data_IF_073054567077
#
_entry.id   IF_073054567077
#
_cell.length_a   1.000
_cell.length_b   1.000
_cell.length_c   1.000
_cell.angle_alpha   90.00
_cell.angle_beta   90.00
_cell.angle_gamma   90.00
#
_symmetry.space_group_name_H-M   'P 1'
#
loop_
_entity.id
_entity.type
_entity.pdbx_description
1 polymer ?
#
# COMPACT_ATOMS: atom_id res chain seq x y z
N UNK A 1 -3.54 -18.45 -23.71
CA UNK A 1 -3.87 -18.91 -22.04
C UNK A 1 -4.43 -18.10 -21.40
N UNK A 2 -5.82 -18.09 -20.36
CA UNK A 2 -6.31 -17.39 -20.05
C UNK A 2 -5.94 -18.09 -18.27
N UNK A 3 -5.23 -17.72 -17.22
CA UNK A 3 -5.11 -18.72 -16.41
C UNK A 3 -6.14 -18.66 -15.74
N UNK A 4 -6.84 -17.46 -15.25
CA UNK A 4 -7.88 -17.59 -14.03
C UNK A 4 -9.48 -17.77 -14.56
N UNK A 5 -9.23 -18.48 -15.91
CA UNK A 5 -10.33 -18.82 -16.35
C UNK A 5 -10.23 -20.25 -16.63
N UNK A 6 -8.70 -20.66 -16.55
CA UNK A 6 -8.65 -21.95 -16.79
C UNK A 6 -8.40 -22.47 -18.17
N UNK A 7 -8.77 -21.10 -19.16
CA UNK A 7 -8.57 -21.52 -20.75
C UNK A 7 -7.14 -21.73 -21.58
N UNK A 8 -7.06 -22.47 -21.65
CA UNK A 8 -5.28 -23.32 -22.49
C UNK A 8 -4.30 -23.87 -21.69
N UNK A 9 -5.23 -24.70 -20.86
CA UNK A 9 -4.57 -25.39 -19.83
C UNK A 9 -4.24 -26.36 -20.22
N UNK A 10 -4.55 -27.37 -21.02
CA UNK A 10 -4.81 -28.76 -21.52
C UNK A 10 -3.53 -28.82 -22.79
N UNK A 11 -3.72 -27.30 -23.24
CA UNK A 11 -2.94 -27.35 -24.79
C UNK A 11 -2.18 -27.19 -23.78
N UNK A 12 -1.43 -26.29 -23.13
CA UNK A 12 -0.04 -25.97 -22.43
C UNK A 12 0.64 -27.21 -22.16
N UNK A 13 -0.27 -28.45 -21.24
CA UNK A 13 -0.05 -29.69 -20.46
C UNK A 13 0.72 -30.63 -21.49
N UNK A 14 -0.31 -30.45 -22.72
CA UNK A 14 0.04 -31.35 -24.18
C UNK A 14 1.27 -30.69 -24.70
N UNK A 15 1.29 -29.67 -24.82
CA UNK A 15 2.52 -29.21 -25.30
C UNK A 15 4.21 -29.56 -24.52
N UNK A 16 3.95 -29.64 -23.53
CA UNK A 16 4.70 -29.58 -22.40
C UNK A 16 5.38 -31.41 -22.43
N UNK A 17 4.70 -32.23 -22.44
CA UNK A 17 4.34 -33.81 -23.04
C UNK A 17 5.00 -33.94 -24.23
N UNK A 18 4.80 -32.91 -24.70
CA UNK A 18 5.43 -33.48 -26.48
C UNK A 18 6.60 -32.79 -26.17
N UNK A 19 7.19 -32.06 -25.52
CA UNK A 19 8.55 -31.78 -25.26
C UNK A 19 9.35 -32.70 -24.74
N UNK A 20 8.73 -32.62 -23.32
CA UNK A 20 9.44 -34.06 -22.61
C UNK A 20 9.45 -35.50 -23.44
N UNK A 21 8.45 -35.75 -24.26
CA UNK A 21 8.73 -36.34 -25.11
C UNK A 21 9.58 -36.52 -26.39
N UNK A 22 10.45 -35.88 -26.29
CA UNK A 22 11.66 -35.43 -27.49
C UNK A 22 10.51 -35.83 -28.90
N UNK A 23 9.40 -35.58 -28.70
CA UNK A 23 8.80 -35.15 -29.87
C UNK A 23 8.88 -33.80 -31.06
N UNK A 24 9.36 -32.98 -30.24
CA UNK A 24 9.46 -31.52 -30.50
C UNK A 24 11.23 -31.02 -30.39
N UNK A 25 11.71 -31.15 -31.15
CA UNK A 25 13.01 -30.08 -31.57
C UNK A 25 12.74 -28.83 -30.91
N UNK A 26 13.27 -28.17 -29.70
CA UNK A 26 13.45 -27.09 -29.87
C UNK A 26 15.03 -26.58 -30.03
N UNK A 27 14.67 -25.22 -31.49
CA UNK A 27 15.92 -24.41 -31.47
C UNK A 27 15.91 -23.22 -30.50
N UNK A 28 17.20 -23.42 -29.97
CA UNK A 28 17.58 -21.94 -28.85
C UNK A 28 17.62 -21.12 -29.97
N UNK A 29 16.76 -19.68 -28.93
CA UNK A 29 17.00 -18.41 -29.70
C UNK A 29 18.23 -17.98 -29.28
N UNK A 30 19.16 -16.89 -30.57
CA UNK A 30 20.61 -16.93 -30.17
C UNK A 30 20.45 -15.68 -30.88
N UNK A 31 20.54 -14.57 -29.56
CA UNK A 31 20.46 -12.79 -29.86
C UNK A 31 21.56 -12.39 -30.55
N UNK A 32 22.33 -11.89 -31.29
CA UNK A 32 22.94 -10.93 -31.99
C UNK A 32 23.27 -9.63 -31.50
N UNK A 33 24.24 -9.52 -30.39
CA UNK A 33 24.69 -8.21 -29.88
C UNK A 33 25.53 -7.08 -30.46
N UNK A 34 25.69 -7.59 -32.19
CA UNK A 34 26.17 -6.78 -33.03
C UNK A 34 28.24 -7.27 -32.74
N UNK A 35 28.39 -6.85 -33.77
CA UNK A 35 30.21 -7.44 -34.12
C UNK A 35 30.91 -6.94 -33.19
N UNK A 36 31.09 -5.85 -32.16
CA UNK A 36 31.77 -6.08 -31.41
C UNK A 36 31.56 -6.97 -29.83
N UNK A 37 30.54 -6.39 -29.78
CA UNK A 37 29.80 -7.40 -28.68
C UNK A 37 30.00 -8.81 -29.03
N UNK A 38 30.14 -9.15 -29.95
CA UNK A 38 29.88 -10.87 -30.30
C UNK A 38 32.05 -11.58 -30.59
N UNK A 39 32.41 -10.47 -30.77
CA UNK A 39 33.91 -10.61 -30.43
C UNK A 39 34.18 -10.79 -29.12
N UNK A 40 33.96 -10.00 -28.75
CA UNK A 40 34.31 -10.07 -27.17
C UNK A 40 33.45 -11.34 -26.77
N UNK A 41 32.30 -11.73 -27.01
CA UNK A 41 31.54 -12.86 -26.29
C UNK A 41 32.65 -13.87 -26.83
N UNK A 42 33.30 -14.16 -28.24
CA UNK A 42 33.97 -14.91 -28.82
C UNK A 42 35.28 -15.25 -28.01
N UNK A 43 36.11 -14.36 -27.80
CA UNK A 43 37.11 -14.10 -27.20
C UNK A 43 37.10 -15.15 -25.50
N UNK A 44 35.77 -14.43 -24.67
CA UNK A 44 35.76 -14.55 -23.44
C UNK A 44 35.37 -16.20 -23.77
N UNK A 45 34.53 -16.92 -24.61
CA UNK A 45 34.48 -18.26 -24.74
C UNK A 45 35.54 -19.28 -24.82
N UNK A 46 36.73 -18.40 -25.65
CA UNK A 46 38.01 -19.26 -26.03
C UNK A 46 38.90 -19.25 -24.70
N UNK A 47 38.61 -18.56 -23.54
CA UNK A 47 39.21 -18.04 -22.34
C UNK A 47 38.69 -19.68 -21.12
N UNK A 48 37.39 -19.32 -21.61
CA UNK A 48 36.81 -20.42 -20.93
C UNK A 48 36.95 -21.88 -21.20
N UNK A 49 37.03 -22.19 -22.46
CA UNK A 49 37.28 -23.20 -22.68
C UNK A 49 38.72 -23.67 -22.63
N UNK A 50 39.73 -22.99 -22.62
CA UNK A 50 41.15 -22.97 -22.59
C UNK A 50 41.25 -23.40 -20.50
N UNK A 51 40.36 -22.74 -19.80
CA UNK A 51 40.41 -23.47 -18.64
C UNK A 51 39.65 -24.64 -18.06
N UNK A 52 38.75 -24.92 -19.19
CA UNK A 52 37.93 -26.17 -18.84
C UNK A 52 36.76 -25.88 -17.95
N UNK A 53 36.15 -24.67 -18.12
CA UNK A 53 35.88 -24.00 -16.76
C UNK A 53 33.54 -24.64 -17.16
N UNK A 54 33.78 -24.95 -18.40
CA UNK A 54 32.67 -26.33 -18.75
C UNK A 54 32.11 -27.43 -18.20
N UNK A 55 33.65 -28.34 -17.67
CA UNK A 55 33.74 -29.24 -17.01
C UNK A 55 33.22 -29.52 -15.67
N UNK A 56 33.19 -27.95 -14.74
CA UNK A 56 33.73 -27.48 -13.63
C UNK A 56 32.08 -26.67 -12.97
N UNK A 57 31.29 -26.20 -14.14
CA UNK A 57 30.30 -25.31 -13.81
C UNK A 57 29.29 -26.09 -14.63
N UNK A 58 28.06 -26.05 -14.86
CA UNK A 58 26.75 -26.60 -15.47
C UNK A 58 26.20 -25.95 -16.09
N UNK A 59 26.96 -24.16 -16.54
CA UNK A 59 26.11 -23.52 -17.78
C UNK A 59 26.46 -23.62 -19.00
N UNK A 60 26.09 -22.94 -19.72
CA UNK A 60 26.73 -23.39 -21.41
C UNK A 60 27.31 -22.03 -21.29
N UNK A 61 28.67 -22.36 -22.09
CA UNK A 61 29.89 -21.03 -22.19
C UNK A 61 29.19 -19.66 -23.03
N UNK A 62 28.46 -19.41 -23.56
CA UNK A 62 27.79 -18.46 -24.53
C UNK A 62 26.95 -17.48 -23.42
N UNK A 63 26.34 -18.50 -22.91
CA UNK A 63 25.64 -17.99 -21.24
C UNK A 63 26.81 -16.87 -20.32
N UNK A 64 27.80 -17.78 -20.31
CA UNK A 64 28.53 -17.62 -19.02
C UNK A 64 29.17 -16.08 -19.68
N UNK A 65 29.75 -16.35 -21.23
CA UNK A 65 30.03 -15.13 -21.49
C UNK A 65 29.45 -13.75 -21.32
N UNK A 66 28.02 -13.72 -21.85
CA UNK A 66 27.21 -12.58 -21.94
C UNK A 66 26.76 -12.31 -20.44
N UNK A 67 26.98 -12.63 -19.37
CA UNK A 67 26.71 -12.88 -17.96
C UNK A 67 27.89 -12.03 -17.45
N UNK A 68 29.01 -12.30 -17.20
CA UNK A 68 30.35 -11.98 -17.46
C UNK A 68 30.84 -10.53 -18.28
N UNK A 69 30.34 -10.35 -19.09
CA UNK A 69 30.13 -8.80 -19.77
C UNK A 69 29.17 -7.87 -18.81
N UNK A 70 28.00 -8.31 -18.89
CA UNK A 70 27.23 -7.39 -17.99
C UNK A 70 27.61 -7.52 -16.81
N UNK A 71 28.91 -7.83 -15.84
CA UNK A 71 29.43 -7.73 -14.97
C UNK A 71 28.18 -8.68 -13.56
N UNK A 72 27.82 -9.71 -13.77
CA UNK A 72 26.92 -10.41 -13.14
C UNK A 72 27.54 -10.98 -11.88
N UNK A 73 27.10 -10.63 -10.46
CA UNK A 73 27.95 -10.60 -9.53
C UNK A 73 28.07 -11.94 -9.08
N UNK A 74 27.24 -12.74 -9.52
CA UNK A 74 26.92 -14.21 -8.83
C UNK A 74 27.97 -15.26 -9.65
N UNK A 75 27.87 -14.90 -11.20
CA UNK A 75 28.72 -15.38 -11.91
C UNK A 75 30.40 -15.26 -12.00
N UNK A 76 30.47 -14.13 -11.80
CA UNK A 76 31.74 -13.18 -11.35
C UNK A 76 32.70 -14.56 -10.24
N UNK A 77 31.27 -14.48 -9.21
CA UNK A 77 32.28 -15.22 -8.02
C UNK A 77 32.95 -17.02 -8.08
N UNK A 78 31.55 -17.43 -8.84
CA UNK A 78 31.55 -19.01 -9.30
C UNK A 78 33.23 -19.06 -10.06
N UNK A 79 32.91 -17.48 -11.07
CA UNK A 79 34.45 -18.39 -12.22
C UNK A 79 35.72 -17.48 -11.27
N UNK A 80 35.56 -16.55 -10.13
CA UNK A 80 36.74 -16.11 -9.06
C UNK A 80 37.16 -17.80 -8.38
N UNK A 81 35.79 -18.54 -8.10
CA UNK A 81 36.30 -19.55 -7.50
C UNK A 81 37.31 -20.96 -8.49
N UNK A 82 37.28 -20.67 -9.88
CA UNK A 82 38.04 -21.10 -10.29
C UNK A 82 39.25 -21.18 -11.08
N UNK A 83 39.43 -19.86 -11.58
CA UNK A 83 40.51 -19.21 -11.43
C UNK A 83 40.33 -17.66 -11.62
N UNK A 84 41.27 -16.98 -11.02
CA UNK A 84 40.91 -15.32 -10.20
C UNK A 84 41.82 -14.56 -11.49
N UNK A 85 42.62 -15.22 -12.67
CA UNK A 85 43.10 -14.56 -13.45
C UNK A 85 42.20 -13.79 -14.81
N UNK A 86 41.15 -14.72 -15.20
CA UNK A 86 40.08 -14.59 -16.20
C UNK A 86 39.65 -13.11 -15.71
N UNK A 87 39.18 -12.95 -14.52
CA UNK A 87 38.05 -11.36 -14.14
C UNK A 87 38.76 -10.26 -14.63
N UNK A 88 40.32 -10.20 -14.61
CA UNK A 88 40.95 -9.02 -14.63
C UNK A 88 41.32 -8.50 -16.10
N UNK A 89 40.94 -9.82 -17.02
CA UNK A 89 41.45 -9.65 -18.66
C UNK A 89 39.73 -9.16 -18.91
N UNK A 90 38.45 -9.70 -18.22
CA UNK A 90 37.10 -9.71 -18.22
C UNK A 90 37.17 -8.12 -18.10
N UNK A 91 37.04 -7.61 -17.04
CA UNK A 91 37.13 -6.06 -16.93
C UNK A 91 37.89 -5.21 -17.79
N UNK A 92 38.92 -5.70 -18.21
CA UNK A 92 39.37 -4.75 -18.50
C UNK A 92 39.08 -4.66 -20.43
N UNK A 93 38.29 -5.89 -20.90
CA UNK A 93 37.63 -6.11 -22.02
C UNK A 93 36.13 -5.75 -22.01
N UNK A 94 35.58 -5.33 -20.80
CA UNK A 94 34.06 -3.96 -20.45
C UNK A 94 34.51 -2.94 -20.34
N UNK A 95 35.83 -2.54 -19.87
CA UNK A 95 36.15 -1.20 -20.23
C UNK A 95 36.83 -0.48 -21.68
N UNK A 96 37.42 -1.15 -22.66
CA UNK A 96 37.69 -1.31 -23.95
C UNK A 96 36.06 -1.37 -24.83
N UNK A 97 35.32 -2.20 -24.40
CA UNK A 97 34.06 -2.00 -25.19
C UNK A 97 33.54 -0.50 -24.91
N UNK A 98 33.09 -0.44 -23.48
CA UNK A 98 32.46 0.66 -22.89
C UNK A 98 33.24 2.28 -23.90
N UNK A 99 34.20 2.44 -23.82
CA UNK A 99 35.20 3.65 -24.37
C UNK A 99 34.73 3.31 -26.21
N UNK A 100 34.20 2.41 -26.53
CA UNK A 100 34.59 2.19 -28.00
C UNK A 100 32.70 2.12 -28.39
N UNK A 101 31.88 2.10 -27.45
CA UNK A 101 30.25 2.00 -27.61
C UNK A 101 30.33 3.03 -27.10
N UNK A 102 30.79 3.90 -26.20
CA UNK A 102 30.14 5.31 -25.67
C UNK A 102 29.49 5.33 -24.90
N UNK A 103 28.92 4.01 -24.21
CA UNK A 103 28.00 3.42 -23.06
C UNK A 103 28.19 2.42 -22.68
N UNK A 104 27.69 1.91 -21.34
CA UNK A 104 28.16 0.74 -20.21
C UNK A 104 27.85 -0.71 -21.33
N UNK A 105 28.46 -1.50 -21.27
CA UNK A 105 28.12 -2.73 -21.89
C UNK A 105 26.81 -3.54 -21.35
N UNK A 106 26.34 -3.32 -20.52
CA UNK A 106 25.42 -4.09 -19.80
C UNK A 106 23.96 -3.48 -21.02
N UNK A 107 23.84 -1.68 -20.53
CA UNK A 107 23.06 -1.37 -21.32
C UNK A 107 23.22 -1.37 -22.66
N UNK A 108 23.83 -1.59 -23.41
CA UNK A 108 23.84 -1.60 -24.69
C UNK A 108 23.47 -3.15 -25.21
N UNK A 109 23.89 -4.44 -24.14
CA UNK A 109 23.44 -5.65 -24.39
C UNK A 109 21.39 -5.56 -23.80
N UNK A 110 21.30 -4.80 -23.22
CA UNK A 110 19.76 -4.80 -22.80
C UNK A 110 18.92 -4.50 -23.78
N UNK A 111 19.30 -3.33 -24.30
CA UNK A 111 18.71 -2.29 -25.34
C UNK A 111 18.69 -3.34 -26.27
N UNK A 112 20.19 -4.14 -27.05
CA UNK A 112 19.14 -5.14 -28.12
C UNK A 112 18.50 -6.20 -28.08
N UNK A 113 18.42 -6.49 -26.27
CA UNK A 113 17.27 -7.28 -26.64
C UNK A 113 16.03 -6.54 -26.32
N UNK A 114 15.67 -5.88 -25.92
CA UNK A 114 14.26 -4.86 -26.23
C UNK A 114 14.65 -4.59 -27.87
N UNK A 115 15.39 -4.14 -28.46
CA UNK A 115 15.50 -4.00 -30.11
C UNK A 115 14.56 -5.84 -30.65
N UNK A 116 15.49 -6.86 -30.25
CA UNK A 116 14.60 -7.96 -30.79
C UNK A 116 13.25 -8.09 -29.96
N UNK A 117 12.99 -7.61 -28.85
CA UNK A 117 11.31 -8.02 -27.95
C UNK A 117 10.71 -7.18 -29.01
N UNK A 118 11.01 -5.85 -29.35
CA UNK A 118 10.24 -4.90 -30.46
C UNK A 118 9.83 -5.71 -31.81
N UNK A 119 11.10 -5.94 -32.54
CA UNK A 119 10.76 -6.68 -33.84
C UNK A 119 9.95 -8.09 -33.63
N UNK A 120 10.31 -9.11 -32.56
CA UNK A 120 8.72 -10.08 -32.70
C UNK A 120 7.75 -9.69 -31.88
N UNK A 121 7.32 -8.11 -31.53
CA UNK A 121 6.18 -8.18 -31.11
C UNK A 121 5.31 -7.13 -32.65
N UNK A 122 6.62 -6.71 -32.96
CA UNK A 122 5.82 -5.93 -34.30
C UNK A 122 5.47 -7.03 -34.91
N UNK A 123 5.88 -8.13 -35.38
CA UNK A 123 5.36 -9.42 -36.18
C UNK A 123 4.28 -9.90 -35.66
N UNK A 124 3.96 -10.07 -34.84
CA UNK A 124 3.10 -11.02 -33.64
C UNK A 124 2.02 -10.42 -33.12
N UNK A 125 1.81 -9.10 -32.62
CA UNK A 125 1.01 -8.19 -32.16
C UNK A 125 0.21 -7.60 -33.05
N UNK A 126 -0.93 -7.71 -33.78
CA UNK A 126 -1.56 -6.30 -34.04
C UNK A 126 -2.50 -6.10 -33.01
N UNK A 127 -2.13 -4.10 -32.83
CA UNK A 127 -2.83 -4.15 -31.69
C UNK A 127 -3.81 -2.80 -32.61
N UNK A 128 -4.92 -3.06 -32.00
CA UNK A 128 -6.09 -2.01 -32.46
C UNK A 128 -5.77 -0.57 -32.97
N UNK A 129 -6.02 -0.31 -33.83
CA UNK A 129 -5.98 1.28 -34.74
C UNK A 129 -6.63 1.98 -33.56
N UNK A 130 -7.98 1.68 -33.39
CA UNK A 130 -7.76 2.85 -31.99
C UNK A 130 -7.76 2.39 -30.39
N UNK A 131 -7.81 2.79 -29.43
CA UNK A 131 -7.28 2.94 -28.38
C UNK A 131 -9.03 2.34 -27.87
N UNK A 132 -9.39 0.95 -27.19
CA UNK A 132 -10.87 1.05 -26.79
C UNK A 132 -10.53 1.65 -25.26
N UNK A 133 -11.50 2.83 -25.14
CA UNK A 133 -11.46 3.63 -24.34
C UNK A 133 -12.51 3.03 -23.05
N UNK A 134 -11.94 2.20 -22.18
CA UNK A 134 -12.36 1.73 -21.32
C UNK A 134 -13.60 2.21 -19.98
N UNK A 135 -14.42 2.04 -19.19
CA UNK A 135 -14.82 2.97 -18.22
C UNK A 135 -14.46 3.35 -17.40
N UNK A 136 -13.32 2.32 -16.82
CA UNK A 136 -12.38 2.79 -16.11
C UNK A 136 -11.28 4.01 -16.60
N UNK A 137 -10.82 3.82 -18.10
CA UNK A 137 -10.25 4.96 -18.26
C UNK A 137 -10.95 6.33 -18.10
N UNK A 138 -12.25 6.08 -18.63
CA UNK A 138 -13.00 7.21 -18.20
C UNK A 138 -13.25 7.77 -16.83
N UNK A 139 -13.47 7.09 -15.92
CA UNK A 139 -13.43 7.79 -14.40
C UNK A 139 -12.23 8.05 -14.05
N UNK A 140 -10.55 7.07 -14.54
CA UNK A 140 -9.68 7.81 -14.22
C UNK A 140 -9.16 9.24 -14.85
N UNK A 141 -9.86 9.51 -16.22
CA UNK A 141 -9.70 10.83 -16.64
C UNK A 141 -10.66 12.02 -15.67
N UNK A 142 -11.53 11.68 -14.79
CA UNK A 142 -11.80 12.53 -13.84
C UNK A 142 -11.17 12.29 -12.43
N UNK A 143 -11.15 11.36 -11.81
CA UNK A 143 -10.36 10.85 -10.37
C UNK A 143 -8.86 11.24 -10.89
N UNK A 144 -8.45 11.12 -11.82
CA UNK A 144 -6.88 11.53 -11.61
C UNK A 144 -6.45 12.90 -12.27
N UNK A 145 -7.11 13.96 -12.34
CA UNK A 145 -7.10 14.73 -12.75
C UNK A 145 -6.47 15.90 -11.86
N UNK A 146 -5.08 16.49 -12.29
CA UNK A 146 -4.22 17.47 -11.52
C UNK A 146 -5.47 18.60 -11.01
N UNK A 147 -6.50 18.90 -11.25
CA UNK A 147 -6.97 19.99 -10.39
C UNK A 147 -8.59 19.34 -9.91
N UNK A 148 -9.10 18.41 -10.23
CA UNK A 148 -10.73 18.22 -9.72
C UNK A 148 -10.43 16.93 -9.19
N UNK A 149 -9.13 15.82 -9.29
CA UNK A 149 -8.28 14.95 -8.41
C UNK A 149 -8.43 14.74 -6.61
N UNK A 150 -8.28 15.77 -6.23
CA UNK A 150 -7.65 16.53 -4.95
C UNK A 150 -9.22 16.60 -4.18
N UNK A 151 -9.99 17.97 -5.11
CA UNK A 151 -11.60 18.21 -4.19
C UNK A 151 -12.42 16.78 -4.67
N UNK A 152 -11.82 15.70 -5.71
CA UNK A 152 -12.95 14.78 -5.18
C UNK A 152 -12.62 13.81 -4.25
N UNK A 153 -11.11 13.82 -4.05
CA UNK A 153 -10.72 12.71 -3.00
C UNK A 153 -11.43 13.06 -1.89
N UNK A 154 -11.23 14.54 -1.74
CA UNK A 154 -11.36 15.52 -0.19
C UNK A 154 -12.99 15.00 0.22
N UNK A 155 -13.78 15.44 -1.07
CA UNK A 155 -15.32 15.33 -1.21
C UNK A 155 -15.48 13.43 -0.88
N UNK A 156 -15.26 12.44 -1.57
CA UNK A 156 -15.66 11.15 -0.99
C UNK A 156 -14.91 10.71 0.22
N UNK A 157 -14.05 11.89 1.25
CA UNK A 157 -13.79 11.33 2.61
C UNK A 157 -14.37 12.26 3.27
N UNK A 158 -14.76 13.15 2.91
CA UNK A 158 -15.85 14.22 3.28
C UNK A 158 -17.01 13.06 4.03
N UNK A 159 -17.64 12.83 2.26
CA UNK A 159 -18.92 12.34 2.34
C UNK A 159 -18.81 10.68 2.99
N UNK A 160 -17.38 9.91 3.22
CA UNK A 160 -17.06 9.02 4.23
C UNK A 160 -17.66 9.42 5.52
N UNK A 161 -17.15 10.04 6.13
CA UNK A 161 -17.07 10.82 7.64
C UNK A 161 -18.14 11.53 7.85
N UNK A 162 -18.94 11.75 7.12
CA UNK A 162 -20.34 12.35 7.28
C UNK A 162 -21.68 11.23 7.72
N UNK A 163 -20.97 9.80 6.84
CA UNK A 163 -21.51 8.76 7.03
C UNK A 163 -21.57 8.22 8.37
N UNK A 164 -20.10 8.13 8.45
CA UNK A 164 -19.65 7.59 9.77
C UNK A 164 -20.38 8.08 11.06
N UNK A 165 -20.08 9.77 10.78
CA UNK A 165 -20.06 10.10 12.06
C UNK A 165 -22.19 10.59 12.50
N UNK A 166 -22.51 10.65 11.17
CA UNK A 166 -23.90 10.42 11.18
C UNK A 166 -24.49 9.41 11.85
N UNK A 167 -24.12 8.46 11.11
CA UNK A 167 -24.71 6.90 12.08
C UNK A 167 -24.62 6.78 13.16
N UNK A 168 -23.49 7.41 14.23
CA UNK A 168 -23.25 6.90 15.14
C UNK A 168 -23.07 8.45 16.36
N UNK A 169 -23.48 9.53 16.06
CA UNK A 169 -23.66 10.35 16.60
C UNK A 169 -24.87 11.11 16.00
N UNK A 170 -25.57 11.35 14.72
CA UNK A 170 -26.34 11.71 14.51
C UNK A 170 -26.07 13.09 13.91
N UNK A 171 -24.49 13.10 14.44
CA UNK A 171 -24.22 14.84 13.90
C UNK A 171 -23.02 14.47 12.43
N UNK A 172 -22.71 15.21 11.47
CA UNK A 172 -24.00 16.48 11.53
C UNK A 172 -25.20 16.59 10.18
N UNK A 173 -25.57 15.52 10.15
CA UNK A 173 -26.58 15.25 9.08
C UNK A 173 -27.74 15.78 9.93
N UNK A 174 -28.00 15.23 11.20
CA UNK A 174 -28.78 15.77 12.00
C UNK A 174 -29.55 17.32 12.21
N UNK A 175 -28.24 18.25 11.87
CA UNK A 175 -28.59 19.50 11.51
C UNK A 175 -28.83 19.46 10.13
N UNK A 176 -28.57 19.04 8.67
CA UNK A 176 -29.18 19.17 7.89
C UNK A 176 -30.60 18.63 7.15
N UNK A 177 -31.01 17.43 8.35
CA UNK A 177 -32.21 16.62 8.42
C UNK A 177 -32.43 16.26 9.53
N UNK A 178 -33.33 16.94 10.22
CA UNK A 178 -33.76 16.89 11.08
C UNK A 178 -34.77 15.76 12.11
N UNK A 179 -35.12 15.36 10.83
CA UNK A 179 -35.94 14.21 10.63
C UNK A 179 -35.20 13.08 11.04
N UNK A 180 -33.87 12.80 10.72
CA UNK A 180 -32.95 11.96 11.01
C UNK A 180 -32.32 11.42 12.34
N UNK A 181 -32.62 12.49 12.62
CA UNK A 181 -32.39 12.35 14.81
C UNK A 181 -32.49 11.30 15.08
N UNK A 182 -33.26 9.95 14.89
CA UNK A 182 -33.85 8.91 15.62
C UNK A 182 -33.07 8.23 15.60
N UNK A 183 -31.49 8.36 14.38
CA UNK A 183 -30.72 6.57 13.78
C UNK A 183 -29.27 7.13 14.46
N UNK A 184 -29.12 6.93 15.95
CA UNK A 184 -27.77 7.05 16.67
C UNK A 184 -27.63 5.30 16.87
N UNK A 185 -26.71 4.57 16.76
CA UNK A 185 -26.19 3.33 16.75
C UNK A 185 -25.37 3.22 18.61
N UNK A 186 -24.92 4.49 18.63
CA UNK A 186 -24.28 4.59 20.07
C UNK A 186 -25.40 4.74 21.07
N UNK A 187 -26.33 5.17 20.49
CA UNK A 187 -27.63 5.64 21.83
C UNK A 187 -28.38 4.24 21.61
N UNK A 188 -28.42 3.60 20.95
CA UNK A 188 -28.91 2.39 20.55
C UNK A 188 -28.35 0.33 21.75
N UNK A 189 -27.16 0.86 21.87
CA UNK A 189 -26.21 0.13 22.42
C UNK A 189 -26.32 0.71 23.87
N UNK A 190 -26.11 2.26 24.26
CA UNK A 190 -25.68 2.52 25.40
C UNK A 190 -26.76 2.60 26.19
N UNK A 191 -28.02 3.27 25.76
CA UNK A 191 -29.36 3.90 26.26
C UNK A 191 -30.42 2.80 26.44
N UNK A 192 -30.50 2.13 25.39
CA UNK A 192 -31.30 0.79 25.05
C UNK A 192 -30.63 -0.67 25.87
N UNK A 193 -29.99 -1.12 25.51
CA UNK A 193 -29.45 -1.98 25.52
C UNK A 193 -28.95 -2.25 26.99
N UNK A 194 -27.78 -1.39 27.10
CA UNK A 194 -27.17 -1.50 28.75
C UNK A 194 -28.27 -0.32 29.77
N UNK A 195 -28.77 0.15 29.70
CA UNK A 195 -29.86 1.30 30.04
C UNK A 195 -30.81 0.25 30.57
N UNK A 196 -31.47 -0.77 29.94
CA UNK A 196 -32.35 -1.47 30.13
C UNK A 196 -32.18 -2.87 30.91
N UNK A 197 -30.71 -3.32 31.23
CA UNK A 197 -30.03 -4.36 32.05
C UNK A 197 -29.25 -3.68 33.13
N UNK A 198 -29.30 -2.15 32.99
CA UNK A 198 -29.21 -1.66 34.34
C UNK A 198 -30.57 -1.50 35.06
N UNK A 199 -31.19 -1.04 34.87
CA UNK A 199 -32.72 -0.99 35.29
C UNK A 199 -33.44 -2.37 35.70
N UNK A 200 -32.92 -3.47 35.12
CA UNK A 200 -33.50 -4.71 35.66
C UNK A 200 -32.25 -5.62 36.53
N UNK A 201 -30.72 -4.85 36.58
CA UNK A 201 -29.93 -5.29 37.53
C UNK A 201 -30.08 -4.62 38.64
N UNK A 202 -30.46 -3.49 38.67
CA UNK A 202 -30.60 -2.12 39.81
C UNK A 202 -31.65 -3.05 40.42
N UNK A 203 -32.86 -3.10 39.47
CA UNK A 203 -34.32 -3.37 40.77
C UNK A 203 -34.22 -5.09 41.01
N UNK A 204 -33.60 -5.67 40.55
CA UNK A 204 -33.17 -7.33 41.11
C UNK A 204 -32.51 -6.97 42.61
N UNK A 205 -31.18 -6.00 42.41
CA UNK A 205 -30.57 -5.88 43.81
C UNK A 205 -31.19 -5.55 44.69
N UNK A 206 -32.02 -4.60 44.87
CA UNK A 206 -32.44 -4.14 45.73
C UNK A 206 -33.87 -4.92 45.78
N UNK A 207 -34.50 -5.76 45.31
CA UNK A 207 -35.37 -6.88 45.92
C UNK A 207 -34.32 -7.67 47.02
N UNK A 208 -33.26 -8.11 47.05
CA UNK A 208 -32.24 -8.86 47.51
C UNK A 208 -32.01 -8.09 48.89
N UNK A 209 -32.36 -7.18 48.50
CA UNK A 209 -31.56 -5.70 49.91
C UNK A 209 -30.16 -5.47 50.25
N UNK A 210 -29.28 -5.96 48.97
CA UNK A 210 -28.23 -5.47 48.92
C UNK A 210 -28.32 -4.00 49.20
N UNK A 211 -26.47 -4.35 49.52
CA UNK A 211 -26.07 -2.65 49.83
C UNK A 211 -25.94 -1.41 49.17
N UNK A 212 -26.35 -0.27 49.08
CA UNK A 212 -26.31 0.83 47.99
C UNK A 212 -25.08 0.60 47.49
N UNK A 213 -23.68 0.69 48.28
CA UNK A 213 -22.66 1.19 47.38
C UNK A 213 -22.03 -0.50 46.48
N UNK A 214 -22.91 -1.69 46.54
CA UNK A 214 -22.92 -2.51 45.74
C UNK A 214 -23.62 -2.67 44.60
N UNK A 215 -25.01 -1.81 44.71
CA UNK A 215 -26.07 -1.61 43.50
C UNK A 215 -24.55 -0.33 42.57
N UNK A 216 -24.39 0.14 42.87
CA UNK A 216 -23.65 1.41 42.15
C UNK A 216 -22.67 1.00 41.97
N UNK A 217 -21.72 0.34 42.38
CA UNK A 217 -20.73 -0.70 41.73
C UNK A 217 -21.31 -1.21 40.39
N UNK A 218 -21.81 -2.11 40.46
CA UNK A 218 -22.67 -3.34 39.81
C UNK A 218 -23.17 -2.05 38.51
N UNK A 219 -23.74 -1.29 38.99
CA UNK A 219 -24.76 -0.32 37.33
C UNK A 219 -24.01 0.31 37.00
N UNK A 220 -23.57 1.69 38.30
CA UNK A 220 -22.74 2.71 37.40
C UNK A 220 -21.53 2.61 37.21
N UNK A 221 -20.79 1.53 37.75
CA UNK A 221 -19.05 1.01 37.82
C UNK A 221 -18.91 0.08 36.69
N UNK A 222 -19.90 -1.14 36.40
CA UNK A 222 -19.29 -2.18 35.63
C UNK A 222 -20.49 -2.09 34.20
N UNK A 223 -21.63 -1.82 34.52
CA UNK A 223 -23.01 -1.79 33.47
C UNK A 223 -22.71 -0.91 32.56
N UNK A 224 -22.65 0.23 33.00
CA UNK A 224 -22.40 1.55 32.66
C UNK A 224 -21.17 1.48 31.82
N UNK A 225 -19.69 1.06 32.47
CA UNK A 225 -18.76 1.23 31.85
C UNK A 225 -18.54 0.37 30.62
N UNK A 226 -19.10 -0.87 30.56
CA UNK A 226 -18.94 -1.78 29.85
C UNK A 226 -19.70 -1.60 28.54
N UNK A 227 -21.12 -0.55 28.81
CA UNK A 227 -21.64 0.02 27.89
C UNK A 227 -21.08 0.72 27.40
N UNK A 228 -20.34 1.84 27.75
CA UNK A 228 -19.75 3.25 27.51
C UNK A 228 -18.80 2.06 26.56
N UNK A 229 -17.95 1.18 26.55
CA UNK A 229 -16.93 0.77 25.83
C UNK A 229 -17.36 0.57 24.16
N UNK A 230 -18.50 -0.33 24.92
CA UNK A 230 -19.19 -1.33 23.29
C UNK A 230 -20.34 -0.53 22.60
N UNK A 231 -20.23 0.86 22.86
CA UNK A 231 -20.86 2.02 22.45
C UNK A 231 -20.08 2.37 20.85
N UNK A 232 -18.92 2.49 20.93
CA UNK A 232 -17.85 2.45 20.12
C UNK A 232 -17.98 1.53 18.93
N UNK A 233 -18.11 0.25 19.28
CA UNK A 233 -18.53 -0.79 18.27
C UNK A 233 -19.05 -0.65 17.00
N UNK A 234 -20.22 -0.05 16.78
CA UNK A 234 -20.60 0.39 16.17
C UNK A 234 -19.73 1.19 14.86
N UNK A 235 -18.94 2.16 16.07
CA UNK A 235 -18.45 3.35 15.09
C UNK A 235 -17.49 2.69 13.94
N UNK A 236 -16.61 1.43 14.95
CA UNK A 236 -15.52 0.53 14.17
C UNK A 236 -16.07 -0.28 13.28
N UNK A 237 -17.41 -0.34 13.04
CA UNK A 237 -17.58 -1.32 12.40
C UNK A 237 -18.17 -1.19 10.73
N UNK A 238 -18.63 0.20 11.67
CA UNK A 238 -19.14 1.56 9.90
C UNK A 238 -18.03 1.95 9.30
N UNK A 239 -16.82 2.29 10.18
CA UNK A 239 -15.57 2.39 9.47
C UNK A 239 -15.13 1.52 8.65
N UNK A 240 -15.09 0.15 8.95
CA UNK A 240 -14.50 -1.22 8.42
C UNK A 240 -15.70 -1.46 7.07
N UNK A 241 -16.80 -1.02 6.76
CA UNK A 241 -17.67 -1.31 6.59
C UNK A 241 -17.33 -0.55 5.05
N UNK A 242 -17.26 0.72 4.90
CA UNK A 242 -17.25 2.01 4.31
C UNK A 242 -15.67 1.81 3.78
N UNK A 243 -14.87 2.05 4.52
CA UNK A 243 -13.45 1.57 3.93
C UNK A 243 -13.03 0.34 2.86
N UNK A 244 -13.57 -0.98 3.37
CA UNK A 244 -13.79 -2.20 2.64
C UNK A 244 -14.40 -1.25 1.13
N UNK A 245 -15.66 -0.90 1.37
CA UNK A 245 -15.84 -0.56 -0.12
C UNK A 245 -15.10 0.20 -0.86
N UNK A 246 -14.55 1.40 -0.66
CA UNK A 246 -13.34 2.41 -0.87
C UNK A 246 -12.42 1.22 -1.56
N UNK A 247 -11.64 0.33 -0.95
CA UNK A 247 -11.04 -0.79 -1.14
C UNK A 247 -11.23 -1.33 -2.33
N UNK A 248 -12.39 -2.12 -2.80
CA UNK A 248 -12.82 -2.75 -3.25
C UNK A 248 -13.26 -2.03 -4.77
N UNK A 249 -13.38 -1.00 -4.67
CA UNK A 249 -13.60 0.14 -5.87
C UNK A 249 -12.50 0.58 -6.58
N UNK A 250 -11.32 0.27 -5.88
CA UNK A 250 -10.16 0.33 -6.18
C UNK A 250 -9.87 2.11 -6.33
N UNK A 251 -10.95 2.86 -5.31
CA UNK A 251 -10.94 4.01 -5.18
C UNK A 251 -9.23 4.47 -4.21
N UNK A 252 -8.71 3.43 -3.71
CA UNK A 252 -8.05 3.49 -2.52
C UNK A 252 -6.39 3.52 -3.19
N UNK A 253 -6.50 2.75 -4.34
CA UNK A 253 -5.00 3.11 -4.96
C UNK A 253 -5.14 3.92 -6.17
N UNK A 254 -6.16 4.42 -6.37
CA UNK A 254 -6.59 6.03 -7.07
C UNK A 254 -5.90 7.25 -6.23
N UNK A 255 -6.42 6.85 -4.68
CA UNK A 255 -6.34 7.86 -3.85
C UNK A 255 -4.52 8.51 -3.39
N UNK A 256 -4.28 6.87 -3.28
CA UNK A 256 -2.77 6.81 -2.85
C UNK A 256 -1.71 7.33 -4.30
N UNK A 257 -2.56 7.18 -5.91
CA UNK A 257 -1.35 8.01 -6.63
C UNK A 257 -1.47 9.32 -6.47
N UNK A 258 -3.08 10.10 -6.09
CA UNK A 258 -3.40 11.09 -6.46
C UNK A 258 -2.15 12.41 -5.32
N UNK A 259 -2.07 11.41 -3.47
CA UNK A 259 -1.54 11.96 -2.60
C UNK A 259 0.16 11.49 -2.99
N UNK A 260 0.33 10.61 -3.48
CA UNK A 260 2.21 10.51 -3.86
C UNK A 260 2.97 11.43 -3.99
N UNK A 261 2.73 12.62 -4.29
CA UNK A 261 3.31 13.94 -4.41
C UNK A 261 4.20 14.56 -3.02
N UNK A 262 2.44 14.32 -1.91
CA UNK A 262 2.49 15.22 -0.87
C UNK A 262 3.46 13.98 0.09
N UNK A 263 2.92 12.87 -0.05
CA UNK A 263 3.56 12.06 0.90
C UNK A 263 5.10 11.45 0.31
N UNK A 264 5.33 11.75 -0.55
CA UNK A 264 6.60 11.81 -1.05
C UNK A 264 7.57 12.78 -0.14
N UNK A 265 6.96 13.77 -0.35
CA UNK A 265 7.47 15.37 0.71
C UNK A 265 8.08 14.59 2.32
N UNK A 266 7.23 13.90 2.57
CA UNK A 266 7.28 13.47 4.19
C UNK A 266 8.12 12.08 4.14
N UNK A 267 8.64 12.38 2.91
CA UNK A 267 9.52 10.04 2.89
C UNK A 267 8.95 9.37 3.01
N UNK A 268 7.43 9.37 2.76
CA UNK A 268 6.17 8.33 2.41
C UNK A 268 5.89 7.84 1.60
N UNK A 269 5.73 6.79 1.00
CA UNK A 269 4.69 6.46 -0.40
C UNK A 269 3.46 6.83 -0.04
N UNK A 270 2.86 7.05 -1.54
CA UNK A 270 1.36 7.33 -1.57
C UNK A 270 0.52 6.47 -0.95
N UNK A 271 0.42 5.22 -0.72
CA UNK A 271 0.02 4.42 -0.02
C UNK A 271 -0.13 4.89 1.48
N UNK A 272 0.62 5.53 2.34
CA UNK A 272 0.96 5.87 3.96
C UNK A 272 -0.47 6.40 3.71
N UNK A 273 -0.80 6.97 2.66
CA UNK A 273 -2.33 8.13 2.92
C UNK A 273 -3.34 7.14 3.62
N UNK A 274 -3.57 5.89 3.04
CA UNK A 274 -4.86 5.38 3.73
C UNK A 274 -4.73 5.07 4.79
N UNK A 275 -3.64 4.59 5.54
CA UNK A 275 -3.60 4.23 7.07
C UNK A 275 -3.46 5.98 7.72
N UNK A 276 -3.13 6.98 7.11
CA UNK A 276 -3.32 8.29 8.08
C UNK A 276 -5.26 8.66 8.05
N UNK A 277 -5.35 8.89 6.75
CA UNK A 277 -7.26 9.67 6.43
C UNK A 277 -7.91 8.47 7.54
N UNK A 278 -7.82 7.47 7.99
CA UNK A 278 -8.65 6.26 8.61
C UNK A 278 -8.38 6.75 9.71
N UNK A 279 -7.36 7.40 10.34
CA UNK A 279 -6.82 7.77 11.81
C UNK A 279 -7.78 8.80 12.41
N UNK A 280 -7.86 9.63 11.73
CA UNK A 280 -9.42 10.60 11.60
C UNK A 280 -10.46 10.34 12.39
N UNK A 281 -10.98 8.65 11.85
CA UNK A 281 -12.06 7.97 11.87
C UNK A 281 -11.99 7.37 13.46
N UNK A 282 -11.31 6.44 13.58
CA UNK A 282 -10.47 5.39 14.64
C UNK A 282 -8.91 5.06 14.68
N UNK A 283 -7.86 5.82 15.40
CA UNK A 283 -6.93 4.74 15.14
C UNK A 283 -6.97 3.77 15.41
N UNK A 284 -7.67 2.73 16.31
CA UNK A 284 -7.52 1.09 16.32
C UNK A 284 -7.24 0.48 14.64
N UNK A 285 -7.96 0.81 13.21
CA UNK A 285 -8.09 0.24 12.40
C UNK A 285 -7.23 0.99 11.58
N UNK A 286 -6.78 1.85 12.38
CA UNK A 286 -6.19 2.99 11.35
C UNK A 286 -4.22 1.95 11.68
N UNK A 287 -4.14 2.20 12.51
CA UNK A 287 -3.14 1.59 12.94
C UNK A 287 -2.78 -0.23 12.47
N UNK A 288 -3.97 -0.40 12.56
CA UNK A 288 -3.98 -2.12 11.90
C UNK A 288 -3.55 -2.04 10.25
N UNK A 289 -4.50 -1.22 9.67
CA UNK A 289 -4.39 -0.65 8.14
C UNK A 289 -2.11 -0.75 8.05
N UNK A 290 -1.96 0.24 8.86
CA UNK A 290 -0.59 0.42 8.76
C UNK A 290 0.42 -1.03 7.83
N UNK A 291 0.32 -2.42 8.38
CA UNK A 291 0.53 -3.53 7.90
C UNK A 291 0.42 -3.80 6.27
N UNK A 292 -0.49 -2.77 5.43
CA UNK A 292 -0.60 -2.62 3.65
C UNK A 292 0.63 -2.28 3.70
N UNK A 293 1.69 -1.32 4.01
CA UNK A 293 2.56 -1.06 3.73
C UNK A 293 3.56 -1.69 3.43
N UNK A 294 4.52 -1.38 2.23
CA UNK A 294 5.93 -2.33 1.55
C UNK A 294 6.94 -2.48 2.43
N UNK A 295 6.83 -1.79 3.41
CA UNK A 295 8.19 -1.39 3.87
C UNK A 295 8.18 -1.31 5.70
N UNK A 296 9.01 -1.70 6.85
CA UNK A 296 8.46 -1.91 7.39
C UNK A 296 8.96 -0.30 8.36
N UNK A 297 9.31 0.41 7.95
CA UNK A 297 9.88 1.63 7.71
C UNK A 297 9.00 2.74 7.73
N UNK A 298 7.53 2.66 6.68
CA UNK A 298 6.99 3.02 6.40
C UNK A 298 5.41 3.01 7.59
N UNK A 299 5.33 1.72 8.01
CA UNK A 299 4.49 0.95 9.07
C UNK A 299 4.89 1.80 10.00
N UNK A 300 6.30 1.97 10.67
CA UNK A 300 6.58 2.23 11.79
C UNK A 300 6.07 3.67 11.97
N UNK A 301 6.42 4.61 10.75
CA UNK A 301 5.90 5.76 10.76
C UNK A 301 4.56 6.17 10.53
N UNK A 302 3.78 5.32 9.98
CA UNK A 302 2.33 6.07 10.15
C UNK A 302 2.08 5.77 11.24
N UNK A 303 1.81 4.60 11.81
CA UNK A 303 2.00 4.40 13.58
C UNK A 303 2.13 5.01 14.37
N UNK A 304 3.31 5.69 14.38
CA UNK A 304 3.40 6.81 15.00
C UNK A 304 2.64 8.04 14.51
N UNK A 305 2.87 8.75 13.57
CA UNK A 305 2.04 9.37 13.23
C UNK A 305 0.55 9.48 13.24
N UNK A 306 -0.02 8.24 13.08
CA UNK A 306 -1.69 8.16 13.49
C UNK A 306 -1.66 8.31 14.88
N UNK A 307 -0.85 8.14 16.20
CA UNK A 307 -0.83 8.26 17.60
C UNK A 307 -0.82 10.20 17.54
N UNK A 308 -0.55 11.27 16.46
CA UNK A 308 -0.97 12.53 16.59
C UNK A 308 -2.25 12.81 16.36
N UNK A 309 -2.55 11.70 15.01
CA UNK A 309 -4.04 12.09 14.68
C UNK A 309 -5.43 12.28 15.50
N UNK A 310 -6.05 13.54 15.72
CA UNK A 310 -7.63 12.99 17.04
C UNK A 310 -8.56 12.45 16.10
N UNK A 311 -8.60 11.23 16.64
CA UNK A 311 -9.62 10.44 16.57
C UNK A 311 -10.89 11.14 17.38
N UNK A 312 -12.08 9.99 16.96
CA UNK A 312 -13.65 10.61 17.24
C UNK A 312 -13.50 10.70 19.00
N UNK A 313 -13.30 10.02 19.08
CA UNK A 313 -13.19 10.00 20.64
C UNK A 313 -12.23 11.21 21.44
N UNK A 314 -11.09 11.70 20.80
CA UNK A 314 -10.61 12.56 21.46
C UNK A 314 -11.10 13.92 21.12
N UNK A 315 -11.85 14.50 19.94
CA UNK A 315 -12.41 15.18 19.91
C UNK A 315 -13.95 15.28 20.36
N UNK A 316 -14.33 14.16 20.92
CA UNK A 316 -15.45 14.22 22.25
C UNK A 316 -14.98 14.72 23.28
N UNK A 317 -13.46 14.72 23.58
CA UNK A 317 -12.79 14.53 24.95
C UNK A 317 -12.63 15.86 24.78
N UNK A 318 -11.77 16.75 24.44
CA UNK A 318 -11.74 17.84 23.99
C UNK A 318 -13.11 19.12 23.59
N UNK A 319 -14.18 18.60 23.03
CA UNK A 319 -15.36 19.21 23.56
C UNK A 319 -15.81 19.56 24.95
N UNK A 320 -15.80 18.41 25.36
CA UNK A 320 -16.24 18.11 27.10
C UNK A 320 -15.14 19.32 27.67
N UNK A 321 -13.76 19.07 27.97
CA UNK A 321 -12.90 20.14 28.70
C UNK A 321 -13.17 20.99 28.23
N UNK A 322 -13.29 21.79 26.78
CA UNK A 322 -13.28 23.73 26.00
C UNK A 322 -14.75 24.03 26.38
N UNK A 323 -16.05 22.80 26.53
CA UNK A 323 -16.50 23.54 27.24
C UNK A 323 -17.50 23.63 28.37
N UNK A 324 -16.52 23.20 29.15
CA UNK A 324 -16.10 23.78 30.97
C UNK A 324 -15.49 24.83 30.90
N UNK A 325 -14.11 24.77 30.16
CA UNK A 325 -13.48 25.89 30.89
C UNK A 325 -13.85 27.53 29.63
N UNK A 326 -14.94 27.27 28.64
CA UNK A 326 -15.30 28.61 27.67
C UNK A 326 -16.47 28.18 28.08
N UNK A 327 -17.22 29.60 27.88
CA UNK A 327 -18.81 29.70 28.42
C UNK A 327 -19.56 30.45 26.59
N UNK A 328 -18.42 30.50 26.07
CA UNK A 328 -19.19 31.58 24.67
C UNK A 328 -18.62 30.58 23.41
N UNK A 329 -19.92 30.04 22.69
CA UNK A 329 -19.65 29.30 21.58
C UNK A 329 -18.46 29.53 20.71
N UNK A 330 -18.32 30.94 20.10
CA UNK A 330 -17.48 31.20 19.33
C UNK A 330 -15.74 31.08 19.66
N UNK A 331 -15.58 30.87 21.02
CA UNK A 331 -14.48 30.71 21.95
C UNK A 331 -13.82 29.23 21.76
N UNK A 332 -15.22 28.77 21.87
CA UNK A 332 -14.92 27.34 22.04
C UNK A 332 -14.88 26.22 20.43
N UNK A 333 -15.06 27.37 19.22
CA UNK A 333 -14.98 26.88 18.11
C UNK A 333 -13.11 27.16 17.81
N UNK A 334 -13.11 28.40 17.82
CA UNK A 334 -11.80 28.76 17.74
C UNK A 334 -10.76 27.87 18.02
N UNK A 335 -11.40 27.75 19.93
CA UNK A 335 -9.96 26.33 20.40
C UNK A 335 -9.87 25.31 19.90
N UNK A 336 -10.86 24.82 19.14
CA UNK A 336 -10.85 23.18 18.36
C UNK A 336 -10.60 23.19 17.22
N UNK A 337 -10.60 24.60 16.67
CA UNK A 337 -9.72 24.90 15.59
C UNK A 337 -8.34 25.13 15.34
N UNK A 338 -7.98 25.53 16.36
CA UNK A 338 -6.88 25.86 16.79
C UNK A 338 -5.45 24.45 16.89
N UNK A 339 -6.25 23.69 18.06
CA UNK A 339 -6.21 22.16 18.72
C UNK A 339 -6.04 21.30 17.05
N UNK A 340 -7.06 21.46 16.20
CA UNK A 340 -7.10 20.42 15.05
C UNK A 340 -5.57 20.70 14.03
N UNK A 341 -5.12 22.18 14.10
CA UNK A 341 -3.77 22.87 12.87
C UNK A 341 -3.41 22.67 13.71
N UNK A 342 -2.86 22.57 15.34
CA UNK A 342 -1.90 22.19 15.96
C UNK A 342 -1.35 20.68 16.02
N UNK A 343 -2.43 20.17 15.69
CA UNK A 343 -2.14 18.59 15.82
C UNK A 343 -2.05 17.88 13.83
N UNK A 344 -2.12 18.72 13.11
CA UNK A 344 -1.69 18.44 11.72
C UNK A 344 -0.53 19.19 11.71
N UNK A 345 -0.28 19.99 12.14
CA UNK A 345 1.22 20.59 12.16
C UNK A 345 2.19 19.91 12.80
N UNK A 346 1.48 19.24 14.21
CA UNK A 346 2.28 18.33 14.66
C UNK A 346 2.75 16.93 13.79
N UNK A 347 1.97 16.31 13.56
CA UNK A 347 1.98 15.09 12.28
C UNK A 347 3.27 15.58 11.00
N UNK A 348 2.82 16.70 10.68
CA UNK A 348 3.72 16.88 9.81
C UNK A 348 5.46 17.16 10.09
N UNK A 349 5.50 17.67 11.30
CA UNK A 349 6.79 17.91 11.89
C UNK A 349 7.46 17.02 12.50
N UNK A 350 6.92 16.16 12.95
CA UNK A 350 6.89 14.75 13.35
C UNK A 350 7.25 13.78 12.17
N UNK A 351 6.68 13.89 10.92
CA UNK A 351 6.84 13.27 10.01
C UNK A 351 8.05 13.24 8.98
N UNK A 352 8.23 14.63 9.33
CA UNK A 352 10.02 14.98 8.95
C UNK A 352 10.88 14.75 9.61
N UNK A 353 10.95 14.83 11.23
CA UNK A 353 11.78 14.64 12.01
C UNK A 353 12.24 13.18 11.88
N UNK A 354 11.39 12.22 11.66
CA UNK A 354 11.14 11.05 12.65
C UNK A 354 11.90 10.41 11.07
N UNK A 355 11.79 10.87 9.81
CA UNK A 355 12.04 10.60 8.56
C UNK A 355 13.65 10.65 8.53
N UNK A 356 13.89 12.02 9.08
CA UNK A 356 15.22 12.47 8.86
C UNK A 356 16.16 11.62 10.08
N UNK A 357 15.71 11.33 11.42
CA UNK A 357 16.36 10.81 12.50
C UNK A 357 16.76 9.12 12.43
N UNK A 358 15.83 8.79 12.26
CA UNK A 358 15.56 7.06 12.43
C UNK A 358 15.93 6.49 11.42
N UNK A 359 15.99 7.22 10.32
CA UNK A 359 16.33 6.30 8.91
C UNK A 359 17.43 6.66 8.27
N UNK A 360 18.42 7.06 8.58
CA UNK A 360 19.38 7.56 7.85
C UNK A 360 20.26 6.38 6.85
#
# INVERSE_FOLDING_TARGET
>A
MIAIKGEGLNELIDAVMRIVKNEVSLTTLQIDYGDKIEEAISAIIKVLEELDVSSKLPYPLRWMAVRLLEGDREIIREVLAVDSSIIAKIEQLRNELSEVLGEDVDIVIADKRYELIEEIVGDVVEKPSRKIITLTDRIDRIVLNKYLGLPLLLSVFMLSFMVIFSVNIGFPLNMMFPELESFNLASLIGDYIFGYISDVVSSYLISINAPEWLVSLIVDGVISGVGSVLSFYPLVLTVFILFSVLEDSGYMARAAFIMDRIMRKFGLTGRAFMPLMLGYGCNVPSVMAARILPSGREQLLSILLNSLIPCQARLVAFMIIIAAVFHDFASQIIVMLFLYALSLFLVVLMGIIFNKLFFR
#
